data_IF_936269460693
#
_entry.id   IF_936269460693
#
_cell.length_a   1.000
_cell.length_b   1.000
_cell.length_c   1.000
_cell.angle_alpha   90.00
_cell.angle_beta   90.00
_cell.angle_gamma   90.00
#
_symmetry.space_group_name_H-M   'P 1'
#
loop_
_entity.id
_entity.type
_entity.pdbx_description
1 polymer ?
#
# COMPACT_ATOMS: atom_id res chain seq x y z
N UNK A 1 -23.44 21.28 0.94
CA UNK A 1 -22.94 19.89 0.69
C UNK A 1 -21.63 20.41 0.62
N UNK A 2 -21.12 20.09 1.99
CA UNK A 2 -19.86 19.78 2.80
C UNK A 2 -18.82 19.25 1.82
N UNK A 3 -18.29 20.09 1.38
CA UNK A 3 -16.61 19.55 0.81
C UNK A 3 -15.71 18.90 1.73
N UNK A 4 -15.94 17.36 1.29
CA UNK A 4 -14.91 16.53 2.33
C UNK A 4 -13.66 16.47 1.76
N UNK A 5 -12.92 17.40 2.60
CA UNK A 5 -11.13 17.61 2.06
C UNK A 5 -10.88 16.25 1.47
N UNK A 6 -10.33 16.02 0.48
CA UNK A 6 -9.50 14.62 0.49
C UNK A 6 -8.51 14.54 1.48
N UNK A 7 -8.57 13.61 2.22
CA UNK A 7 -7.38 13.30 3.47
C UNK A 7 -5.83 12.41 1.91
N UNK A 8 -5.01 13.78 2.73
CA UNK A 8 -3.59 13.22 2.55
C UNK A 8 -3.14 12.19 2.49
N UNK A 9 -2.64 11.40 1.19
CA UNK A 9 -2.25 9.68 1.45
C UNK A 9 -1.08 9.26 2.12
N UNK A 10 -0.80 8.84 3.09
CA UNK A 10 0.11 8.47 3.93
C UNK A 10 0.20 6.58 3.53
N UNK A 11 1.69 6.76 4.29
CA UNK A 11 2.33 5.12 4.04
C UNK A 11 2.12 4.75 6.15
N UNK A 12 2.12 3.64 6.11
CA UNK A 12 1.91 2.71 7.76
C UNK A 12 2.64 3.58 8.61
N UNK A 13 3.44 3.99 8.52
CA UNK A 13 4.02 5.27 9.27
C UNK A 13 3.89 6.44 9.37
N UNK A 14 2.41 6.81 8.55
CA UNK A 14 2.30 8.35 8.50
C UNK A 14 3.18 9.39 7.62
N UNK A 15 3.85 8.89 6.90
CA UNK A 15 4.65 9.97 6.09
C UNK A 15 4.12 10.10 4.83
N UNK A 16 3.68 11.67 4.29
CA UNK A 16 2.78 12.08 3.33
C UNK A 16 3.68 10.80 1.85
N UNK A 17 2.82 10.49 1.10
CA UNK A 17 2.68 9.57 -0.06
C UNK A 17 2.68 10.66 -1.57
N UNK A 18 4.12 11.36 -2.22
CA UNK A 18 4.15 12.13 -2.91
C UNK A 18 3.78 11.53 -4.42
N UNK A 19 4.10 10.31 -4.71
CA UNK A 19 3.36 9.32 -6.06
C UNK A 19 2.69 8.11 -5.45
N UNK A 20 1.76 7.50 -6.48
CA UNK A 20 1.13 6.36 -5.80
C UNK A 20 0.80 5.76 -6.98
N UNK A 21 1.54 6.25 -8.22
CA UNK A 21 0.87 5.93 -9.82
C UNK A 21 2.19 4.92 -10.41
N UNK A 22 3.38 5.55 -9.84
CA UNK A 22 4.58 5.04 -10.31
C UNK A 22 5.52 4.32 -9.09
N UNK A 23 5.92 3.31 -9.37
CA UNK A 23 7.04 2.58 -9.10
C UNK A 23 8.30 3.49 -8.98
N UNK A 24 9.46 3.58 -7.94
CA UNK A 24 10.90 4.17 -8.29
C UNK A 24 12.00 2.83 -8.57
N UNK A 25 12.53 3.52 -9.93
CA UNK A 25 13.34 2.36 -10.48
C UNK A 25 14.40 3.27 -11.08
N UNK A 26 15.59 2.27 -11.75
CA UNK A 26 16.48 2.47 -12.07
C UNK A 26 16.34 3.44 -13.12
N UNK A 27 15.83 4.33 -13.63
CA UNK A 27 15.54 4.94 -14.78
C UNK A 27 14.10 4.50 -15.66
N UNK A 28 13.04 4.86 -16.08
CA UNK A 28 12.66 4.63 -17.13
C UNK A 28 11.70 3.35 -17.13
N UNK A 29 12.87 2.52 -17.92
CA UNK A 29 12.65 1.16 -17.76
C UNK A 29 13.28 0.08 -17.31
N UNK A 30 14.03 1.06 -16.21
CA UNK A 30 15.15 -0.14 -14.90
C UNK A 30 14.17 -1.16 -14.21
N UNK A 31 15.21 -1.84 -13.51
CA UNK A 31 14.23 -2.60 -12.62
C UNK A 31 14.21 -1.38 -11.32
N UNK A 32 12.85 -1.64 -11.12
CA UNK A 32 12.54 -1.54 -9.25
C UNK A 32 13.49 -1.57 -7.85
N UNK A 33 13.76 0.00 -7.24
CA UNK A 33 14.60 0.07 -6.06
C UNK A 33 14.14 -0.75 -4.97
N UNK A 34 14.95 -1.73 -4.28
CA UNK A 34 14.27 -2.12 -2.73
C UNK A 34 14.49 -0.63 -1.90
N UNK A 35 14.57 0.60 -2.38
CA UNK A 35 14.53 1.63 -1.28
C UNK A 35 12.92 2.21 -1.95
N UNK A 36 12.19 1.51 -2.51
CA UNK A 36 10.79 1.80 -2.60
C UNK A 36 9.94 1.51 -1.65
N UNK A 37 10.31 2.03 -0.27
CA UNK A 37 9.54 1.71 0.88
C UNK A 37 8.11 1.67 0.93
N UNK A 38 7.42 2.80 -0.15
CA UNK A 38 6.05 3.05 0.32
C UNK A 38 5.20 1.98 -1.18
N UNK A 39 6.10 1.21 -1.72
CA UNK A 39 5.45 0.34 -3.15
C UNK A 39 5.62 -1.00 -1.81
N UNK A 40 7.16 -1.31 -1.09
CA UNK A 40 7.03 -2.60 -0.24
C UNK A 40 5.88 -2.76 0.80
N UNK A 41 5.43 -1.54 1.35
CA UNK A 41 4.71 -1.40 2.80
C UNK A 41 3.10 -1.48 2.19
N UNK A 42 3.01 -1.15 1.03
CA UNK A 42 1.72 -1.27 0.02
C UNK A 42 1.51 -2.73 -0.25
N UNK A 43 2.44 -3.43 -1.14
CA UNK A 43 1.91 -4.94 -1.22
C UNK A 43 2.33 -5.62 -0.07
N UNK A 44 2.94 -5.24 1.40
CA UNK A 44 2.99 -6.14 1.97
C UNK A 44 1.94 -6.40 2.78
N UNK A 45 1.19 -5.20 3.14
CA UNK A 45 -0.57 -5.28 3.83
C UNK A 45 -1.39 -5.69 2.42
N UNK A 46 -0.99 -5.85 1.46
CA UNK A 46 -2.01 -6.41 0.17
C UNK A 46 -2.01 -8.13 0.36
N UNK A 47 -0.71 -8.21 0.62
CA UNK A 47 -0.44 -9.94 1.02
C UNK A 47 -1.67 -10.46 1.92
N UNK A 48 -1.28 -9.54 2.85
CA UNK A 48 -2.25 -9.77 4.51
C UNK A 48 -3.22 -10.16 4.50
N UNK A 49 -4.45 -9.04 3.34
CA UNK A 49 -5.45 -8.53 3.81
C UNK A 49 -6.41 -9.77 3.79
N UNK A 50 -6.16 -10.94 3.60
CA UNK A 50 -7.18 -12.31 3.84
C UNK A 50 -6.79 -12.78 5.25
N UNK A 51 -7.77 -12.84 5.72
CA UNK A 51 -7.75 -13.57 7.10
C UNK A 51 -8.63 -15.23 6.69
N UNK A 52 -8.55 -16.14 7.21
CA UNK A 52 -8.98 -17.26 7.30
C UNK A 52 -10.29 -17.17 7.48
N UNK A 53 -11.61 -17.35 6.54
CA UNK A 53 -12.74 -17.79 7.37
C UNK A 53 -12.79 -19.24 8.49
N UNK A 54 -13.30 -19.04 9.45
CA UNK A 54 -13.10 -19.51 11.14
C UNK A 54 -14.01 -21.18 9.96
N UNK A 55 -13.22 -22.07 10.26
CA UNK A 55 -13.60 -23.22 10.25
C UNK A 55 -14.67 -23.84 11.08
N UNK A 56 -16.31 -23.77 10.28
CA UNK A 56 -17.13 -24.39 11.39
C UNK A 56 -17.16 -25.01 11.83
N UNK A 57 -17.25 -24.91 13.09
CA UNK A 57 -17.25 -26.11 14.14
C UNK A 57 -18.28 -26.65 14.12
N UNK A 58 -18.89 -28.00 13.55
CA UNK A 58 -19.90 -28.82 13.08
C UNK A 58 -19.93 -29.83 14.43
N UNK A 59 -20.32 -29.27 15.36
CA UNK A 59 -20.92 -30.20 16.24
C UNK A 59 -21.18 -31.61 15.97
#
# INVERSE_FOLDING_TARGET
MEEKECPVLTTSTGAPVGDNQNSLTAGPYGSVLLSDFHLLDKLAHFDRERIPVGSQSRA
#
